data_IF_656674987433
#
_entry.id   IF_656674987433
#
_cell.length_a   1.000
_cell.length_b   1.000
_cell.length_c   1.000
_cell.angle_alpha   90.00
_cell.angle_beta   90.00
_cell.angle_gamma   90.00
#
_symmetry.space_group_name_H-M   'P 1'
#
loop_
_entity.id
_entity.type
_entity.pdbx_description
1 polymer ?
#
# COMPACT_ATOMS: atom_id res chain seq x y z
N UNK A 1 0.57 10.91 -4.13
CA UNK A 1 0.52 10.51 -5.16
C UNK A 1 0.01 11.03 -6.54
N UNK A 2 0.59 11.17 -7.38
CA UNK A 2 0.14 11.97 -8.51
C UNK A 2 -0.34 10.96 -9.22
N UNK A 3 -1.37 11.69 -9.73
CA UNK A 3 -1.96 10.62 -11.04
C UNK A 3 -0.96 9.76 -11.82
N UNK A 4 -1.06 8.86 -12.35
CA UNK A 4 -0.27 8.25 -13.39
C UNK A 4 1.19 7.76 -12.60
N UNK A 5 1.18 7.99 -11.49
CA UNK A 5 2.79 7.65 -10.45
C UNK A 5 2.57 6.06 -10.03
N UNK A 6 3.56 5.80 -10.23
CA UNK A 6 3.82 3.97 -9.95
C UNK A 6 2.79 3.19 -8.61
N UNK A 7 3.21 4.52 -7.72
CA UNK A 7 2.06 3.81 -6.77
C UNK A 7 0.28 4.29 -6.44
N UNK A 8 0.54 5.10 -7.80
CA UNK A 8 -0.87 5.28 -7.99
C UNK A 8 -1.90 4.39 -8.74
N UNK A 9 -0.88 3.97 -9.73
CA UNK A 9 -1.33 2.92 -10.52
C UNK A 9 -1.59 1.47 -9.98
N UNK A 10 -0.17 1.12 -8.95
CA UNK A 10 -0.42 0.45 -8.18
C UNK A 10 -1.75 -0.51 -6.89
N UNK A 11 -2.29 1.18 -6.86
CA UNK A 11 -3.34 1.31 -5.64
C UNK A 11 -4.61 0.96 -6.44
N UNK A 12 -4.71 1.34 -7.86
CA UNK A 12 -5.69 1.24 -8.84
C UNK A 12 -6.19 0.05 -8.90
N UNK A 13 -5.26 -0.83 -9.02
CA UNK A 13 -4.82 -1.87 -9.65
C UNK A 13 -5.20 -3.02 -8.52
N UNK A 14 -4.53 -2.61 -7.44
CA UNK A 14 -4.91 -3.79 -6.28
C UNK A 14 -6.19 -3.24 -5.45
N UNK A 15 -7.29 -2.04 -6.17
CA UNK A 15 -8.62 -1.53 -5.58
C UNK A 15 -9.76 -2.18 -6.21
N UNK A 16 -9.39 -2.11 -7.83
CA UNK A 16 -10.47 -2.97 -8.86
C UNK A 16 -10.03 -3.83 -9.49
N UNK A 17 -8.83 -4.42 -9.16
CA UNK A 17 -8.44 -5.32 -10.75
C UNK A 17 -9.12 -6.74 -10.56
N UNK A 18 -10.09 -7.79 -11.18
CA UNK A 18 -10.08 -8.95 -10.64
C UNK A 18 -8.92 -9.96 -9.78
N UNK A 19 -7.89 -9.90 -10.11
CA UNK A 19 -6.81 -10.66 -10.10
C UNK A 19 -5.79 -9.96 -8.78
N UNK A 20 -6.16 -8.83 -7.95
CA UNK A 20 -5.70 -8.41 -6.92
C UNK A 20 -6.22 -9.20 -5.69
N UNK A 21 -4.93 -9.40 -5.11
CA UNK A 21 -5.44 -10.23 -4.03
C UNK A 21 -6.03 -9.11 -2.88
N UNK A 22 -6.16 -8.11 -3.04
CA UNK A 22 -7.21 -7.23 -1.60
C UNK A 22 -8.40 -7.69 -2.37
N UNK A 23 -8.97 -7.73 -4.05
CA UNK A 23 -10.22 -7.62 -4.62
C UNK A 23 -10.40 -9.56 -4.38
N UNK A 24 -9.30 -10.27 -4.66
CA UNK A 24 -10.00 -11.60 -4.87
C UNK A 24 -10.19 -12.23 -3.03
N UNK A 25 -9.54 -11.70 -2.09
CA UNK A 25 -9.41 -12.52 -0.91
C UNK A 25 -9.98 -11.60 0.30
N UNK A 26 -10.65 -10.35 -0.22
CA UNK A 26 -11.30 -9.22 0.55
C UNK A 26 -13.05 -10.15 0.59
N UNK A 27 -13.83 -10.42 1.69
CA UNK A 27 -14.96 -11.24 1.44
C UNK A 27 -16.01 -9.91 0.89
N UNK A 28 -17.30 -10.31 0.68
CA UNK A 28 -18.73 -9.32 0.36
C UNK A 28 -18.67 -8.47 1.87
N UNK A 29 -18.50 -7.29 1.73
CA UNK A 29 -19.11 -6.77 2.69
C UNK A 29 -17.71 -6.68 4.38
N UNK A 30 -16.66 -7.42 3.86
CA UNK A 30 -15.86 -6.91 4.73
C UNK A 30 -15.61 -5.84 4.11
N UNK A 31 -14.72 -5.06 5.68
CA UNK A 31 -13.81 -3.44 4.93
C UNK A 31 -12.71 -3.91 4.09
N UNK A 32 -12.56 -3.18 2.96
CA UNK A 32 -11.14 -3.28 2.08
C UNK A 32 -9.53 -3.74 2.23
N UNK A 33 -9.34 -3.27 3.83
CA UNK A 33 -8.45 -3.59 4.13
C UNK A 33 -7.92 -4.75 5.31
N UNK A 34 -9.52 -5.59 5.32
CA UNK A 34 -9.61 -6.49 6.54
C UNK A 34 -8.79 -7.51 6.57
N UNK A 35 -8.49 -7.72 5.57
CA UNK A 35 -7.52 -8.87 5.14
C UNK A 35 -6.14 -9.12 4.35
N UNK A 36 -5.85 -8.08 4.05
CA UNK A 36 -4.60 -7.03 3.15
C UNK A 36 -4.06 -5.60 4.12
N UNK A 37 -3.70 -5.61 4.54
CA UNK A 37 -3.64 -3.99 4.96
C UNK A 37 -2.67 -3.25 4.19
N UNK A 38 -2.59 -2.39 3.67
CA UNK A 38 -1.70 -1.62 2.48
C UNK A 38 -1.72 -0.37 2.46
N UNK A 39 -0.36 -0.42 3.25
CA UNK A 39 0.56 1.38 3.68
C UNK A 39 1.61 1.66 2.47
N UNK A 40 1.31 3.17 2.11
CA UNK A 40 1.75 3.50 1.62
C UNK A 40 3.52 4.60 2.36
N UNK A 41 4.20 4.07 2.31
CA UNK A 41 5.45 5.51 2.79
C UNK A 41 5.87 6.35 1.51
N UNK A 42 5.76 7.71 1.64
CA UNK A 42 6.43 8.76 0.39
C UNK A 42 7.65 9.23 1.06
N UNK A 43 8.58 9.50 0.15
CA UNK A 43 9.98 10.08 0.40
C UNK A 43 9.36 11.30 0.60
N UNK A 44 8.57 12.21 0.64
CA UNK A 44 8.17 13.99 0.71
C UNK A 44 8.08 14.28 2.00
N UNK A 45 8.15 15.16 2.74
CA UNK A 45 7.58 15.21 4.06
C UNK A 45 5.69 14.85 3.73
N UNK A 46 5.22 15.33 4.78
CA UNK A 46 3.67 15.30 5.41
C UNK A 46 3.49 16.90 4.93
N UNK A 47 3.69 17.70 4.81
CA UNK A 47 3.28 19.05 3.97
C UNK A 47 3.33 19.11 2.86
N UNK A 48 4.44 18.00 2.11
CA UNK A 48 4.07 18.16 0.87
C UNK A 48 3.03 17.16 0.09
N UNK A 49 2.20 16.11 0.60
CA UNK A 49 1.64 15.39 0.36
C UNK A 49 -0.03 16.34 0.28
N UNK A 50 -0.15 16.07 -0.52
CA UNK A 50 -2.14 16.48 -1.22
C UNK A 50 -2.82 15.04 -0.73
N UNK A 51 -2.89 14.74 0.35
CA UNK A 51 -3.72 13.40 1.19
C UNK A 51 -4.76 13.41 0.34
N UNK A 52 -6.20 14.96 0.49
CA UNK A 52 -7.33 14.37 0.12
C UNK A 52 -6.78 13.96 -1.91
N UNK A 53 -6.26 13.94 -2.60
CA UNK A 53 -5.72 13.43 -3.83
C UNK A 53 -5.16 12.09 -3.58
N UNK A 54 -5.20 11.81 -2.82
CA UNK A 54 -4.46 10.13 -2.43
C UNK A 54 -5.92 9.40 -3.01
N UNK A 55 -5.10 8.24 -3.59
CA UNK A 55 -6.02 6.83 -3.57
C UNK A 55 -7.15 6.45 -3.06
N UNK A 56 -8.42 5.82 -3.19
CA UNK A 56 -9.13 5.67 -1.99
C UNK A 56 -8.74 4.31 -1.67
N UNK A 57 -8.12 3.17 -1.94
CA UNK A 57 -7.07 2.24 -1.68
C UNK A 57 -6.48 2.66 -0.40
N UNK A 58 -5.76 4.07 -0.01
CA UNK A 58 -4.64 4.68 0.77
C UNK A 58 -5.37 5.27 1.42
N UNK A 59 -6.94 5.56 1.57
CA UNK A 59 -7.94 6.54 2.39
C UNK A 59 -9.17 5.88 2.45
N UNK A 60 -9.53 4.06 2.46
CA UNK A 60 -10.16 3.44 2.97
C UNK A 60 -11.41 4.25 4.12
N UNK A 61 -12.72 3.68 3.61
CA UNK A 61 -13.92 3.93 4.67
C UNK A 61 -14.02 2.63 5.04
N UNK A 62 -14.33 2.59 6.71
CA UNK A 62 -14.07 1.27 7.08
C UNK A 62 -15.02 1.22 8.60
N UNK A 63 -15.44 0.01 9.08
CA UNK A 63 -15.62 -0.21 10.00
C UNK A 63 -18.31 0.35 9.67
N UNK A 64 -18.74 0.20 10.73
CA UNK A 64 -20.10 0.06 10.61
C UNK A 64 -20.44 1.63 9.85
N UNK A 65 -19.54 2.47 10.55
CA UNK A 65 -20.05 4.06 9.96
C UNK A 65 -19.18 4.26 9.34
N UNK A 66 -18.55 3.96 8.20
CA UNK A 66 -18.10 3.83 7.04
C UNK A 66 -16.84 5.17 7.26
N UNK A 67 -16.25 5.63 8.63
CA UNK A 67 -15.51 6.82 8.56
C UNK A 67 -14.06 6.21 7.81
N UNK A 68 -13.24 7.27 7.57
CA UNK A 68 -12.28 7.39 6.79
C UNK A 68 -11.39 7.33 7.12
N UNK A 69 -10.59 6.21 7.38
CA UNK A 69 -9.05 5.72 7.82
C UNK A 69 -8.03 6.20 7.25
N UNK A 70 -7.37 7.35 8.20
CA UNK A 70 -6.10 8.09 7.72
C UNK A 70 -4.83 7.58 7.88
N UNK A 71 -4.23 6.46 8.43
CA UNK A 71 -3.53 5.65 8.84
C UNK A 71 -2.46 5.05 7.93
N UNK A 72 -3.35 5.35 6.84
CA UNK A 72 -2.27 4.50 5.57
C UNK A 72 -1.53 5.05 4.89
N UNK A 73 -1.05 6.50 4.99
CA UNK A 73 -0.24 7.08 4.07
C UNK A 73 1.04 7.58 5.57
N UNK A 74 2.03 7.53 4.97
CA UNK A 74 3.13 7.82 5.83
C UNK A 74 4.55 8.78 4.80
N UNK A 75 4.76 9.43 5.67
CA UNK A 75 5.92 9.67 5.15
C UNK A 75 7.04 10.04 5.46
N UNK A 76 8.55 10.57 5.29
CA UNK A 76 10.43 10.74 5.39
C UNK A 76 9.91 11.56 7.23
N UNK A 77 10.73 11.26 8.31
CA UNK A 77 10.71 11.90 9.13
C UNK A 77 11.03 13.33 8.93
N UNK A 78 10.54 14.55 9.34
CA UNK A 78 11.47 15.93 9.65
C UNK A 78 11.40 16.28 11.34
N UNK A 79 11.83 15.44 11.78
CA UNK A 79 11.83 15.48 13.45
C UNK A 79 13.22 14.98 13.93
N UNK A 80 14.14 14.34 12.81
CA UNK A 80 15.33 14.10 12.65
C UNK A 80 15.58 12.45 13.32
N UNK A 81 14.54 11.37 13.09
CA UNK A 81 14.65 9.98 13.55
C UNK A 81 15.41 9.35 12.64
N UNK A 82 15.58 9.95 11.03
CA UNK A 82 16.04 9.67 9.77
C UNK A 82 14.86 9.13 9.04
N UNK A 83 15.87 9.66 7.74
CA UNK A 83 15.01 9.32 6.39
C UNK A 83 15.01 7.41 6.21
N UNK A 84 13.43 6.83 6.39
CA UNK A 84 13.71 5.51 6.07
C UNK A 84 13.78 5.17 5.20
N UNK A 85 13.82 5.56 3.72
CA UNK A 85 14.48 5.47 2.73
C UNK A 85 16.39 4.77 2.29
N UNK A 86 16.64 6.13 3.15
CA UNK A 86 18.31 6.17 3.32
C UNK A 86 18.71 4.93 4.30
N UNK A 87 17.89 4.92 5.40
CA UNK A 87 18.32 4.03 6.37
C UNK A 87 17.73 2.82 6.18
N UNK A 88 16.96 2.28 5.12
CA UNK A 88 16.86 0.96 4.17
C UNK A 88 17.06 0.92 2.85
N UNK A 89 17.93 1.95 2.59
CA UNK A 89 18.27 1.22 1.16
C UNK A 89 17.38 1.40 0.07
N UNK A 90 16.13 2.14 0.40
CA UNK A 90 15.19 2.22 -0.68
C UNK A 90 15.65 2.93 -1.62
N UNK A 91 15.43 2.36 -3.07
CA UNK A 91 16.01 3.11 -4.39
C UNK A 91 14.72 3.96 -4.55
N UNK A 92 15.22 5.30 -4.58
CA UNK A 92 14.21 6.58 -4.56
C UNK A 92 13.18 6.80 -6.20
N UNK A 93 14.11 6.61 -7.10
CA UNK A 93 13.70 6.54 -7.93
C UNK A 93 12.54 5.24 -8.99
N UNK A 94 12.55 4.03 -8.31
CA UNK A 94 12.12 2.85 -8.33
C UNK A 94 11.03 2.44 -7.57
N UNK A 95 11.35 3.13 -6.04
CA UNK A 95 10.17 2.45 -5.31
C UNK A 95 10.50 0.80 -4.70
N UNK A 96 9.57 0.43 -4.07
CA UNK A 96 9.74 -1.09 -3.91
C UNK A 96 8.06 -1.31 -3.20
N UNK A 97 7.91 -2.84 -3.25
CA UNK A 97 6.70 -2.89 -2.61
C UNK A 97 6.80 -4.66 -1.43
N UNK A 98 6.72 -4.21 -0.46
CA UNK A 98 7.27 -5.04 0.63
C UNK A 98 6.29 -5.89 1.48
N UNK A 99 6.09 -7.34 1.22
CA UNK A 99 4.53 -8.08 1.23
C UNK A 99 5.28 -8.59 2.82
N UNK A 100 4.66 -8.45 3.82
CA UNK A 100 5.38 -8.96 5.46
C UNK A 100 3.91 -9.97 5.47
N UNK A 101 4.13 -10.97 6.14
CA UNK A 101 3.19 -11.82 7.04
C UNK A 101 2.72 -11.39 8.33
N UNK A 102 1.81 -11.84 8.65
CA UNK A 102 0.90 -11.60 10.23
C UNK A 102 2.35 -12.09 11.56
N UNK A 103 3.06 -12.31 11.32
CA UNK A 103 4.14 -12.73 12.57
C UNK A 103 5.39 -11.52 12.01
N UNK A 104 5.12 -10.81 11.36
CA UNK A 104 6.04 -9.89 11.05
C UNK A 104 7.06 -10.29 10.72
N UNK A 105 7.15 -11.39 9.63
CA UNK A 105 8.50 -11.96 8.90
C UNK A 105 8.38 -10.96 7.28
N UNK A 106 9.08 -10.31 6.62
CA UNK A 106 9.02 -10.19 5.05
C UNK A 106 9.20 -10.88 4.43
N UNK A 107 8.67 -11.53 3.32
CA UNK A 107 8.46 -12.65 2.62
C UNK A 107 8.83 -12.37 0.86
N UNK A 108 8.50 -11.15 0.64
CA UNK A 108 9.23 -10.36 -0.67
C UNK A 108 9.48 -9.32 -0.53
N UNK A 109 9.93 -8.62 -1.25
CA UNK A 109 10.50 -7.08 -1.95
C UNK A 109 10.74 -7.23 -3.31
N UNK A 110 9.62 -6.56 -3.75
CA UNK A 110 9.21 -6.36 -5.54
C UNK A 110 9.72 -5.31 -5.67
N UNK A 111 9.42 -4.81 -7.19
CA UNK A 111 8.68 -3.45 -7.95
C UNK A 111 7.54 -3.64 -7.81
N UNK A 112 7.30 -1.97 -7.74
CA UNK A 112 6.18 -1.80 -7.85
C UNK A 112 4.66 -2.09 -8.61
N UNK A 113 5.62 -2.61 -9.78
CA UNK A 113 5.18 -2.57 -11.07
C UNK A 113 4.73 -4.32 -11.00
N UNK A 114 5.17 -5.08 -10.14
CA UNK A 114 5.24 -6.39 -10.07
C UNK A 114 3.96 -7.37 -10.08
N UNK A 115 2.85 -6.98 -10.62
CA UNK A 115 1.32 -7.47 -9.77
C UNK A 115 1.08 -8.90 -10.02
N UNK A 116 1.79 -9.66 -11.33
CA UNK A 116 1.64 -10.42 -11.50
C UNK A 116 2.18 -11.73 -10.18
N UNK A 117 3.77 -10.71 -9.77
CA UNK A 117 4.41 -12.26 -8.73
C UNK A 117 3.37 -11.72 -7.81
N UNK A 118 3.35 -10.74 -7.50
CA UNK A 118 1.92 -10.16 -6.17
C UNK A 118 0.98 -11.26 -5.84
N UNK A 119 -0.13 -11.03 -6.73
CA UNK A 119 -1.38 -11.78 -7.19
C UNK A 119 -0.71 -13.60 -7.04
N UNK A 120 0.32 -14.15 -7.68
CA UNK A 120 0.45 -15.39 -7.79
C UNK A 120 1.11 -15.66 -6.52
N UNK A 121 1.63 -14.86 -5.67
CA UNK A 121 2.16 -15.07 -4.13
C UNK A 121 1.09 -15.43 -3.44
N UNK A 122 0.09 -14.49 -3.08
CA UNK A 122 -0.79 -14.74 -2.34
C UNK A 122 -2.09 -15.91 -2.38
N UNK A 123 -2.04 -15.75 -4.19
CA UNK A 123 -3.06 -17.12 -4.56
C UNK A 123 -2.44 -18.46 -4.22
N UNK A 124 -1.20 -18.48 -3.92
CA UNK A 124 -0.55 -19.51 -3.13
C UNK A 124 -0.98 -20.02 -1.56
N UNK A 125 -1.13 -18.92 -0.87
CA UNK A 125 -1.22 -18.81 0.58
C UNK A 125 -3.04 -18.71 0.68
N UNK A 126 -3.24 -17.63 -0.04
CA UNK A 126 -5.26 -17.33 0.71
C UNK A 126 -5.90 -18.49 -0.06
N UNK A 127 -7.21 -18.48 0.20
CA UNK A 127 -8.21 -19.05 -0.39
C UNK A 127 -9.28 -18.14 -0.24
#
# INVERSE_FOLDING_TARGET
AQAGSAIHQLADWLETHPHSPVVKHTRPGEDIDAVIDVRAVFQQTFDQLAYEQMPSLLKPKTGKLGLQDYEKVFCVDHKGAGDIFDMRGINRDQGCLVVVRPDQYVTHVLPLAAVDELAAYFAGVLR
#
